data_IF_351762084164
#
_entry.id   IF_351762084164
#
_cell.length_a   1.000
_cell.length_b   1.000
_cell.length_c   1.000
_cell.angle_alpha   90.00
_cell.angle_beta   90.00
_cell.angle_gamma   90.00
#
_symmetry.space_group_name_H-M   'P 1'
#
loop_
_entity.id
_entity.type
_entity.pdbx_description
1 polymer ?
#
# COMPACT_ATOMS: atom_id res chain seq x y z
N UNK A 1 35.79 41.09 -43.19
CA UNK A 1 35.94 39.20 -42.45
C UNK A 1 34.48 39.43 -41.92
N UNK A 2 34.86 38.18 -43.16
CA UNK A 2 33.18 37.83 -43.27
C UNK A 2 32.62 36.34 -42.29
N UNK A 3 31.92 36.34 -41.47
CA UNK A 3 31.56 34.91 -40.84
C UNK A 3 30.53 34.09 -41.35
N UNK A 4 29.91 34.86 -42.62
CA UNK A 4 28.65 33.91 -42.83
C UNK A 4 29.20 32.36 -43.70
N UNK A 5 30.38 31.96 -43.99
CA UNK A 5 30.78 30.99 -44.87
C UNK A 5 31.10 29.73 -43.72
N UNK A 6 30.75 29.67 -42.77
CA UNK A 6 30.62 28.75 -41.81
C UNK A 6 29.37 27.78 -41.54
N UNK A 7 28.54 29.23 -41.56
CA UNK A 7 26.95 28.36 -41.08
C UNK A 7 26.44 27.29 -41.47
N UNK A 8 26.71 27.52 -43.27
CA UNK A 8 25.88 27.06 -44.55
C UNK A 8 26.20 25.99 -44.47
N UNK A 9 27.67 25.30 -44.24
CA UNK A 9 28.04 23.46 -43.99
C UNK A 9 27.57 22.91 -43.16
N UNK A 10 27.11 23.28 -42.12
CA UNK A 10 26.26 22.72 -41.12
C UNK A 10 25.29 22.62 -41.31
N UNK A 11 24.80 23.94 -42.10
CA UNK A 11 23.47 23.16 -42.29
C UNK A 11 23.35 22.46 -43.35
N UNK A 12 23.81 22.75 -44.31
CA UNK A 12 24.03 21.47 -45.41
C UNK A 12 24.31 20.00 -45.38
N UNK A 13 25.13 19.84 -44.20
CA UNK A 13 25.77 18.70 -44.17
C UNK A 13 24.28 18.01 -43.19
N UNK A 14 23.42 18.70 -42.29
CA UNK A 14 22.04 18.07 -41.33
C UNK A 14 21.00 17.93 -42.54
N UNK A 15 21.30 18.76 -43.35
CA UNK A 15 19.86 18.72 -44.58
C UNK A 15 20.57 16.95 -45.36
N UNK A 16 21.87 17.02 -45.75
CA UNK A 16 21.79 16.14 -46.55
C UNK A 16 21.45 14.41 -45.72
N UNK A 17 21.42 14.06 -44.65
CA UNK A 17 21.59 13.55 -43.32
C UNK A 17 20.48 13.38 -42.37
N UNK A 18 18.70 13.27 -43.10
CA UNK A 18 17.88 13.63 -42.56
C UNK A 18 17.58 12.99 -40.72
N UNK A 19 18.30 11.59 -40.96
CA UNK A 19 18.03 10.60 -39.87
C UNK A 19 19.37 11.58 -39.13
N UNK A 20 20.22 11.74 -39.09
CA UNK A 20 21.12 12.94 -38.27
C UNK A 20 20.34 14.10 -37.10
N UNK A 21 19.63 14.84 -37.68
CA UNK A 21 18.99 15.97 -37.10
C UNK A 21 17.89 14.93 -35.85
N UNK A 22 17.70 14.04 -36.12
CA UNK A 22 16.21 13.25 -35.13
C UNK A 22 17.44 12.45 -34.22
N UNK A 23 18.46 11.88 -34.41
CA UNK A 23 18.88 10.85 -33.60
C UNK A 23 20.24 11.52 -32.66
N UNK A 24 21.09 12.67 -33.42
CA UNK A 24 21.87 13.64 -32.62
C UNK A 24 21.72 13.98 -31.29
N UNK A 25 20.69 14.91 -31.21
CA UNK A 25 20.04 15.55 -30.35
C UNK A 25 19.57 14.63 -29.38
N UNK A 26 18.36 13.56 -29.40
CA UNK A 26 18.49 12.41 -28.28
C UNK A 26 19.73 11.72 -27.71
N UNK A 27 21.28 11.15 -28.86
CA UNK A 27 22.13 10.76 -28.33
C UNK A 27 22.87 11.88 -27.13
N UNK A 28 22.81 13.11 -27.56
CA UNK A 28 23.73 14.04 -26.77
C UNK A 28 22.68 14.18 -25.52
N UNK A 29 21.37 14.38 -25.33
CA UNK A 29 20.62 14.08 -24.22
C UNK A 29 20.65 12.77 -23.27
N UNK A 30 20.44 12.19 -23.91
CA UNK A 30 20.62 10.44 -23.07
C UNK A 30 22.10 10.78 -22.67
N UNK A 31 23.30 11.09 -23.37
CA UNK A 31 24.46 11.14 -22.98
C UNK A 31 24.84 12.37 -21.52
N UNK A 32 24.35 13.65 -22.24
CA UNK A 32 24.08 14.49 -20.64
C UNK A 32 23.59 13.59 -19.75
N UNK A 33 22.04 12.99 -19.85
CA UNK A 33 21.59 12.59 -18.50
C UNK A 33 22.71 11.46 -17.70
N UNK A 34 23.35 10.59 -18.82
CA UNK A 34 24.46 9.77 -17.97
C UNK A 34 25.28 10.56 -17.42
N UNK A 35 25.86 11.42 -17.82
CA UNK A 35 27.11 11.82 -17.64
C UNK A 35 26.58 13.23 -16.74
N UNK A 36 25.50 13.24 -16.21
CA UNK A 36 25.07 14.15 -15.11
C UNK A 36 24.93 13.30 -13.43
N UNK A 37 24.15 12.25 -14.01
CA UNK A 37 23.71 10.95 -12.83
C UNK A 37 25.18 10.23 -12.46
N UNK A 38 25.91 10.42 -13.52
CA UNK A 38 27.62 9.30 -13.15
C UNK A 38 27.96 10.55 -12.46
N UNK A 39 28.07 12.15 -12.87
CA UNK A 39 29.18 12.58 -12.04
C UNK A 39 28.50 12.91 -10.52
N UNK A 40 27.24 13.21 -10.41
CA UNK A 40 26.39 13.15 -9.04
C UNK A 40 26.60 11.94 -8.35
N UNK A 41 26.60 10.69 -8.70
CA UNK A 41 26.56 9.90 -8.29
C UNK A 41 28.00 9.15 -7.48
N UNK A 42 28.97 9.48 -8.62
CA UNK A 42 30.82 9.54 -8.12
C UNK A 42 30.87 10.60 -7.32
N UNK A 43 30.31 11.99 -7.33
CA UNK A 43 30.45 13.19 -6.43
C UNK A 43 30.22 12.32 -4.98
N UNK A 44 28.92 11.83 -4.88
CA UNK A 44 27.68 11.66 -3.63
C UNK A 44 29.13 10.56 -2.68
N UNK A 45 29.34 9.16 -3.78
CA UNK A 45 30.16 8.38 -3.20
C UNK A 45 31.19 8.70 -2.29
N UNK A 46 32.36 9.75 -3.25
CA UNK A 46 33.23 9.95 -2.63
C UNK A 46 33.14 10.60 -1.34
N UNK A 47 31.93 11.88 -1.39
CA UNK A 47 31.98 12.52 -0.32
C UNK A 47 31.39 11.04 0.91
N UNK A 48 30.65 10.34 0.53
CA UNK A 48 30.17 9.46 1.78
C UNK A 48 30.94 8.84 2.29
N UNK A 49 31.91 8.60 1.50
CA UNK A 49 32.72 6.93 1.87
C UNK A 49 34.31 8.21 2.65
N UNK A 50 34.41 9.17 2.84
CA UNK A 50 34.86 10.00 3.26
C UNK A 50 34.67 10.90 4.69
N UNK A 51 33.16 10.28 5.08
CA UNK A 51 31.96 10.34 5.95
C UNK A 51 32.07 9.01 6.64
N UNK A 52 32.41 7.67 6.24
CA UNK A 52 32.10 6.35 6.66
C UNK A 52 30.93 6.09 6.73
N UNK A 53 29.95 6.58 5.67
CA UNK A 53 28.76 6.29 5.12
C UNK A 53 29.00 5.53 3.87
N UNK A 54 28.39 4.35 4.31
CA UNK A 54 28.36 3.29 2.70
C UNK A 54 27.68 3.68 2.09
N UNK A 55 28.11 4.06 0.21
CA UNK A 55 27.10 4.30 -0.32
C UNK A 55 26.16 3.19 -0.95
N UNK A 56 24.77 2.97 -1.04
CA UNK A 56 24.40 1.96 -2.08
C UNK A 56 23.34 1.25 -1.11
N UNK A 57 22.65 0.22 -1.59
CA UNK A 57 21.60 -0.52 -1.35
C UNK A 57 22.31 -1.70 -0.26
N UNK A 58 23.23 -1.46 0.31
CA UNK A 58 23.86 -2.35 1.12
C UNK A 58 22.97 -2.20 2.30
N UNK A 59 22.33 -1.12 3.07
CA UNK A 59 21.98 -0.74 4.49
C UNK A 59 21.14 -2.07 4.08
N UNK A 60 19.97 -2.42 2.77
CA UNK A 60 19.02 -3.12 3.18
C UNK A 60 19.38 -4.19 3.87
N UNK A 61 20.19 -4.97 3.58
CA UNK A 61 21.04 -6.45 3.86
C UNK A 61 21.38 -6.42 5.60
N UNK A 62 21.56 -5.12 6.22
CA UNK A 62 22.10 -4.40 7.67
C UNK A 62 20.95 -5.12 8.37
N UNK A 63 21.30 -5.37 9.68
CA UNK A 63 20.18 -5.18 10.63
C UNK A 63 19.52 -3.92 11.20
N UNK A 64 18.33 -4.15 11.46
CA UNK A 64 17.60 -2.90 11.98
C UNK A 64 17.40 -2.32 13.20
N UNK A 65 18.01 -3.26 13.98
CA UNK A 65 18.36 -2.72 15.63
C UNK A 65 17.08 -2.05 16.32
N UNK A 66 15.92 -2.34 15.72
CA UNK A 66 14.70 -1.76 15.99
C UNK A 66 13.89 -2.58 15.88
N UNK A 67 12.30 -2.95 17.12
CA UNK A 67 11.15 -3.32 17.10
C UNK A 67 10.04 -2.83 15.90
N UNK A 68 9.35 -4.07 15.06
CA UNK A 68 7.94 -3.21 14.76
C UNK A 68 7.02 -3.99 15.71
N UNK A 69 6.27 -3.15 16.26
CA UNK A 69 5.04 -3.73 17.22
C UNK A 69 4.25 -4.27 16.42
N UNK A 70 3.46 -4.11 15.17
CA UNK A 70 2.64 -4.55 14.23
C UNK A 70 2.62 -5.33 13.69
N UNK A 71 2.95 -6.69 14.04
CA UNK A 71 3.74 -7.43 12.73
C UNK A 71 2.87 -8.65 12.77
N UNK A 72 1.42 -8.60 12.20
CA UNK A 72 0.44 -9.66 12.21
C UNK A 72 0.97 -10.72 10.67
N UNK A 73 1.40 -10.35 9.61
CA UNK A 73 1.38 -10.73 8.31
C UNK A 73 3.21 -11.34 8.34
N UNK A 74 4.16 -10.99 8.61
CA UNK A 74 5.49 -11.11 8.35
C UNK A 74 6.62 -10.70 10.06
N UNK A 75 6.87 -11.87 10.12
CA UNK A 75 7.20 -11.94 11.85
C UNK A 75 8.71 -11.00 11.69
N UNK A 76 8.73 -10.44 12.53
CA UNK A 76 9.93 -9.39 12.43
C UNK A 76 10.77 -9.14 13.98
N UNK A 77 11.70 -8.94 14.03
CA UNK A 77 12.54 -8.45 15.21
C UNK A 77 13.66 -7.59 14.61
N UNK A 78 14.07 -7.14 15.92
CA UNK A 78 15.30 -5.93 15.26
C UNK A 78 16.69 -6.39 14.76
N UNK A 79 16.63 -8.00 14.43
CA UNK A 79 17.65 -8.64 14.03
C UNK A 79 17.62 -8.88 12.65
N UNK A 80 16.08 -8.68 12.15
CA UNK A 80 16.19 -8.62 10.47
C UNK A 80 16.25 -7.47 10.12
N UNK A 81 16.81 -7.70 8.60
CA UNK A 81 17.28 -6.69 7.98
C UNK A 81 16.17 -5.26 7.40
N UNK A 82 17.04 -4.19 7.39
CA UNK A 82 16.39 -3.57 6.75
C UNK A 82 15.03 -3.62 5.39
N UNK A 83 15.31 -4.28 4.64
CA UNK A 83 14.71 -5.10 3.56
C UNK A 83 13.43 -5.36 4.34
N UNK A 84 13.68 -6.23 5.52
CA UNK A 84 12.01 -6.57 5.89
C UNK A 84 11.68 -5.85 6.52
N UNK A 85 12.33 -4.82 7.47
CA UNK A 85 11.48 -3.61 7.93
C UNK A 85 10.77 -2.52 6.91
N UNK A 86 11.56 -2.42 5.76
CA UNK A 86 10.29 -1.77 4.82
C UNK A 86 9.26 -2.69 4.14
N UNK A 87 9.61 -3.85 4.25
CA UNK A 87 8.51 -4.36 3.51
C UNK A 87 7.29 -4.69 4.55
N UNK A 88 7.79 -5.06 6.06
CA UNK A 88 6.55 -4.94 7.13
C UNK A 88 5.65 -3.26 6.84
N UNK A 89 6.71 -2.27 7.11
CA UNK A 89 6.45 -0.92 7.27
C UNK A 89 5.37 -0.90 5.46
N UNK A 90 5.66 -1.15 4.74
CA UNK A 90 5.18 -1.29 3.54
C UNK A 90 3.42 -2.03 3.49
N UNK A 91 3.55 -3.34 3.92
CA UNK A 91 2.08 -4.23 4.17
C UNK A 91 1.47 -3.25 5.22
N UNK A 92 1.86 -3.15 6.83
CA UNK A 92 1.43 -2.17 7.45
C UNK A 92 0.74 -0.95 6.67
N UNK A 93 1.51 -0.19 6.41
CA UNK A 93 1.20 1.04 5.67
C UNK A 93 -0.57 1.09 4.57
N UNK A 94 -0.35 -0.30 4.00
CA UNK A 94 -1.53 -0.80 3.14
C UNK A 94 -2.68 -0.89 3.35
N UNK A 95 -2.26 -1.93 4.83
CA UNK A 95 -3.54 -2.31 5.54
C UNK A 95 -4.29 -1.72 6.39
N UNK A 96 -3.52 -0.29 6.24
CA UNK A 96 -4.32 0.59 7.70
C UNK A 96 -4.60 1.65 6.41
N UNK A 97 -4.05 2.13 5.74
CA UNK A 97 -4.90 2.85 3.93
C UNK A 97 -5.89 2.39 3.71
N UNK A 98 -6.16 0.99 3.63
CA UNK A 98 -7.33 0.14 3.24
C UNK A 98 -8.71 0.24 4.01
N UNK A 99 -8.34 -0.03 5.22
CA UNK A 99 -9.43 -0.47 6.40
C UNK A 99 -9.30 1.59 6.75
N UNK A 100 -8.30 2.17 6.65
CA UNK A 100 -9.11 4.15 6.79
C UNK A 100 -9.90 3.62 5.82
N UNK A 101 -9.41 3.85 4.41
CA UNK A 101 -10.38 4.03 3.21
C UNK A 101 -11.66 3.94 3.18
N UNK A 102 -12.08 2.68 3.40
CA UNK A 102 -13.36 1.66 3.43
C UNK A 102 -13.90 2.67 4.99
N UNK A 103 -13.66 2.51 6.03
CA UNK A 103 -14.70 3.45 7.10
C UNK A 103 -14.27 4.98 6.51
N UNK A 104 -13.49 5.66 6.08
CA UNK A 104 -13.82 7.14 5.90
C UNK A 104 -14.92 7.26 4.75
N UNK A 105 -14.72 6.16 3.60
CA UNK A 105 -15.84 6.20 3.06
C UNK A 105 -17.47 6.36 3.39
N UNK A 106 -17.22 5.52 4.02
CA UNK A 106 -18.80 5.32 4.65
C UNK A 106 -19.12 6.20 5.86
N UNK A 107 -18.30 6.64 6.21
CA UNK A 107 -18.54 7.98 7.11
C UNK A 107 -18.83 8.91 6.45
N UNK A 108 -17.67 9.47 5.58
CA UNK A 108 -18.12 10.57 4.58
C UNK A 108 -18.79 10.21 3.58
N UNK A 109 -19.21 9.89 3.35
CA UNK A 109 -20.66 9.38 2.47
C UNK A 109 -22.13 9.50 3.50
N UNK A 110 -21.99 9.07 4.23
CA UNK A 110 -22.98 9.34 5.59
C UNK A 110 -23.45 10.73 6.16
N UNK A 111 -21.93 11.40 6.37
CA UNK A 111 -22.11 12.37 7.16
C UNK A 111 -22.05 13.54 5.70
N UNK A 112 -21.49 13.38 4.87
CA UNK A 112 -21.47 14.31 3.42
C UNK A 112 -23.14 14.36 2.76
N UNK A 113 -23.98 13.19 2.68
CA UNK A 113 -25.71 13.13 2.93
C UNK A 113 -25.92 13.87 3.89
N UNK A 114 -25.80 13.83 4.90
CA UNK A 114 -26.69 13.78 6.37
C UNK A 114 -26.37 15.85 6.24
N UNK A 115 -25.40 16.32 5.72
CA UNK A 115 -25.56 18.17 5.69
C UNK A 115 -26.25 18.24 4.66
N UNK A 116 -27.23 17.30 3.86
CA UNK A 116 -27.91 17.91 2.86
C UNK A 116 -29.81 17.71 3.11
N UNK A 117 -29.40 17.41 4.41
CA UNK A 117 -30.86 16.73 5.32
C UNK A 117 -31.78 18.36 5.50
N UNK A 118 -32.62 18.07 5.02
CA UNK A 118 -33.68 19.34 5.28
C UNK A 118 -33.99 19.40 6.90
N UNK A 119 -33.75 18.92 8.08
CA UNK A 119 -33.26 18.73 9.30
C UNK A 119 -32.26 19.70 9.40
N UNK A 120 -32.25 20.81 10.15
CA UNK A 120 -31.52 21.77 10.57
C UNK A 120 -30.46 21.37 11.50
N UNK A 121 -31.01 20.56 12.60
CA UNK A 121 -30.04 20.38 13.34
C UNK A 121 -28.67 18.93 12.95
N UNK A 122 -29.68 18.41 11.84
CA UNK A 122 -28.12 16.88 11.62
C UNK A 122 -27.50 17.55 10.18
N UNK A 123 -27.94 18.86 9.45
CA UNK A 123 -27.02 19.64 8.96
C UNK A 123 -26.25 20.00 9.48
N UNK A 124 -26.67 21.10 10.52
CA UNK A 124 -25.30 21.76 11.29
C UNK A 124 -24.53 20.59 12.25
N UNK A 125 -25.07 19.93 12.26
CA UNK A 125 -23.93 18.95 13.56
C UNK A 125 -22.99 18.01 12.69
N UNK A 126 -23.30 17.66 11.31
CA UNK A 126 -22.68 17.33 10.39
C UNK A 126 -21.60 18.59 9.35
N UNK A 127 -21.97 19.66 9.78
CA UNK A 127 -21.25 20.56 9.18
C UNK A 127 -20.43 21.06 10.61
N UNK A 128 -20.31 21.32 11.62
CA UNK A 128 -19.21 21.09 12.95
C UNK A 128 -18.31 19.91 12.80
N UNK A 129 -18.93 18.88 12.73
CA UNK A 129 -17.94 17.67 12.14
C UNK A 129 -17.29 17.96 11.05
N UNK A 130 -17.67 18.45 9.97
CA UNK A 130 -16.66 18.41 8.65
C UNK A 130 -15.50 19.29 8.77
N UNK A 131 -15.80 21.10 9.39
CA UNK A 131 -15.25 21.58 10.12
C UNK A 131 -13.85 21.59 11.01
N UNK A 132 -14.57 20.70 11.77
CA UNK A 132 -13.83 20.29 12.89
C UNK A 132 -12.91 19.05 12.32
N UNK A 133 -12.80 18.19 11.73
CA UNK A 133 -12.11 17.40 11.11
C UNK A 133 -11.03 17.96 9.95
N UNK A 134 -11.50 18.30 9.31
CA UNK A 134 -10.91 19.35 8.14
C UNK A 134 -9.93 20.41 8.34
N UNK A 135 -10.26 21.06 9.31
CA UNK A 135 -9.30 21.98 10.05
C UNK A 135 -8.66 22.26 11.09
N UNK A 136 -8.79 21.12 11.83
CA UNK A 136 -7.81 20.92 12.80
C UNK A 136 -6.16 19.97 12.34
N UNK A 137 -5.32 20.68 12.52
CA UNK A 137 -3.98 19.72 11.91
C UNK A 137 -4.17 18.24 12.57
N UNK A 138 -3.87 17.72 11.43
CA UNK A 138 -3.57 16.12 11.75
C UNK A 138 -2.52 15.59 12.63
N UNK A 139 -1.39 16.43 13.11
CA UNK A 139 -0.40 15.77 14.53
C UNK A 139 -1.70 16.56 15.55
N UNK A 140 -2.34 17.59 15.82
CA UNK A 140 -3.20 17.74 16.68
C UNK A 140 -4.39 16.82 17.30
N UNK A 141 -4.50 16.09 16.40
CA UNK A 141 -5.53 14.54 16.41
C UNK A 141 -4.83 13.78 16.67
N UNK A 142 -3.93 13.22 16.33
CA UNK A 142 -2.73 12.36 16.93
C UNK A 142 -2.57 12.79 18.29
N UNK A 143 -2.20 13.60 18.70
CA UNK A 143 -1.80 14.39 19.89
C UNK A 143 -3.57 13.62 20.98
N UNK A 144 -4.09 14.43 20.69
CA UNK A 144 -5.54 14.59 21.31
C UNK A 144 -6.02 12.67 21.51
N UNK A 145 -6.12 11.62 20.49
CA UNK A 145 -6.06 10.86 20.07
C UNK A 145 -4.80 9.31 21.58
N UNK A 146 -3.92 9.89 21.14
CA UNK A 146 -2.71 9.76 22.33
C UNK A 146 -2.56 9.87 23.42
N UNK A 147 -2.81 11.09 24.08
CA UNK A 147 -2.76 11.39 25.59
C UNK A 147 -4.17 12.01 26.09
N UNK A 148 -5.32 12.24 25.55
CA UNK A 148 -6.66 12.32 26.02
C UNK A 148 -6.97 10.48 26.49
N UNK A 149 -6.96 10.07 24.93
CA UNK A 149 -8.09 8.45 24.84
C UNK A 149 -6.65 7.08 25.19
N UNK A 150 -5.59 7.11 24.30
CA UNK A 150 -4.88 5.76 24.79
C UNK A 150 -4.04 5.83 26.18
N UNK A 151 -3.32 6.91 26.76
CA UNK A 151 -3.17 7.32 27.90
C UNK A 151 -3.84 7.04 29.39
N UNK A 152 -5.25 7.27 29.14
CA UNK A 152 -6.38 7.02 30.13
C UNK A 152 -6.44 5.59 30.62
N UNK A 153 -6.40 4.69 29.08
CA UNK A 153 -6.73 3.00 29.36
C UNK A 153 -5.26 2.62 30.12
N UNK A 154 -5.48 1.31 30.51
CA UNK A 154 -4.22 0.47 31.58
C UNK A 154 -3.24 0.19 31.21
N UNK A 155 -2.39 0.17 32.13
CA UNK A 155 -1.07 -0.88 31.42
C UNK A 155 -0.94 -1.95 31.23
N UNK A 156 -0.41 -2.64 30.31
CA UNK A 156 -0.82 -3.97 29.91
C UNK A 156 -1.50 -5.45 31.09
N UNK A 157 -0.21 -4.98 32.02
CA UNK A 157 -0.67 -5.81 33.70
C UNK A 157 -1.92 -6.36 33.58
N UNK A 158 -2.42 -4.70 33.77
CA UNK A 158 -4.08 -4.46 34.15
C UNK A 158 -5.41 -4.30 32.94
N UNK A 159 -4.77 -5.16 31.71
CA UNK A 159 -6.04 -4.78 30.57
C UNK A 159 -6.96 -5.13 30.74
N UNK A 160 -7.69 -4.37 30.12
CA UNK A 160 -8.91 -4.50 30.07
C UNK A 160 -9.84 -5.79 29.19
N UNK A 161 -10.04 -7.43 29.93
CA UNK A 161 -10.06 -8.32 28.79
C UNK A 161 -11.90 -8.03 28.34
N UNK A 162 -11.84 -8.74 27.56
CA UNK A 162 -13.68 -8.64 26.65
C UNK A 162 -13.60 -10.15 26.69
N UNK A 163 -14.10 -11.08 27.34
CA UNK A 163 -14.27 -12.50 26.86
C UNK A 163 -12.99 -12.78 27.30
N UNK A 164 -11.86 -12.89 27.17
CA UNK A 164 -10.87 -13.26 27.11
C UNK A 164 -10.30 -13.93 25.71
N UNK A 165 -11.37 -12.88 25.03
CA UNK A 165 -10.92 -13.22 23.36
C UNK A 165 -10.14 -11.63 22.69
N UNK A 166 -10.46 -10.81 23.51
CA UNK A 166 -9.41 -9.45 23.12
C UNK A 166 -8.95 -8.40 24.51
N UNK A 167 -8.20 -8.02 24.62
CA UNK A 167 -7.29 -6.97 25.76
C UNK A 167 -7.30 -5.77 25.11
N UNK A 168 -7.61 -4.43 25.62
CA UNK A 168 -7.50 -3.25 25.63
C UNK A 168 -6.37 -2.88 26.84
N UNK A 169 -5.38 -1.84 26.02
CA UNK A 169 -4.19 -1.55 26.91
C UNK A 169 -4.14 0.04 26.40
N UNK A 170 -3.17 0.53 26.88
CA UNK A 170 -2.47 1.59 26.71
C UNK A 170 -1.49 1.21 25.32
N UNK A 171 -1.03 0.10 25.05
CA UNK A 171 -0.28 -0.57 24.03
C UNK A 171 -1.35 -0.61 22.43
N UNK A 172 -2.37 -0.47 22.61
CA UNK A 172 -3.79 -0.49 21.73
C UNK A 172 -4.97 -1.93 22.39
N UNK A 173 -5.31 -1.92 21.40
CA UNK A 173 -6.66 -3.15 21.35
C UNK A 173 -5.58 -4.38 20.45
N UNK A 174 -5.12 -5.53 21.50
CA UNK A 174 -5.13 -7.32 21.59
C UNK A 174 -6.05 -7.55 21.16
N UNK A 175 -6.56 -8.01 19.53
CA UNK A 175 -7.44 -9.44 18.88
C UNK A 175 -7.04 -10.44 18.41
N UNK A 176 -7.46 -11.34 18.59
CA UNK A 176 -6.89 -12.51 18.41
C UNK A 176 -6.74 -13.02 16.75
N UNK A 177 -4.85 -13.50 16.57
CA UNK A 177 -4.19 -13.58 15.14
C UNK A 177 -5.01 -14.91 14.54
N UNK A 178 -5.68 -14.83 13.44
CA UNK A 178 -5.53 -15.13 12.42
C UNK A 178 -4.51 -16.52 12.24
N UNK A 179 -4.49 -17.30 12.57
CA UNK A 179 -3.29 -18.46 11.70
C UNK A 179 -3.94 -18.72 10.54
N UNK A 180 -3.17 -18.87 9.52
CA UNK A 180 -3.35 -19.42 8.13
C UNK A 180 -2.67 -20.53 7.94
N UNK A 181 -2.89 -22.10 7.80
CA UNK A 181 -2.33 -23.13 7.65
C UNK A 181 -2.34 -22.82 5.60
N UNK A 182 -1.49 -23.01 4.78
CA UNK A 182 -1.61 -23.26 3.50
C UNK A 182 -2.17 -21.85 2.89
N UNK A 183 -1.85 -20.64 3.80
CA UNK A 183 -2.88 -19.04 3.22
C UNK A 183 -2.50 -18.98 1.79
N UNK A 184 -1.59 -19.30 1.19
CA UNK A 184 -1.26 -19.10 -0.05
C UNK A 184 -1.95 -19.44 -0.80
N UNK A 185 -2.13 -21.10 -0.84
CA UNK A 185 -2.96 -21.44 -1.88
C UNK A 185 -4.63 -21.43 -1.60
N UNK A 186 -5.08 -20.66 -0.28
CA UNK A 186 -6.01 -19.56 -0.46
C UNK A 186 -6.00 -18.57 -1.38
N UNK A 187 -4.87 -17.19 -0.85
CA UNK A 187 -4.81 -16.22 -1.61
C UNK A 187 -4.71 -16.61 -3.10
N UNK A 188 -4.07 -17.87 -3.42
CA UNK A 188 -4.24 -18.19 -4.64
C UNK A 188 -4.80 -18.81 -5.64
N UNK A 189 -5.81 -19.35 -5.16
CA UNK A 189 -7.44 -19.80 -5.38
C UNK A 189 -8.75 -18.29 -5.75
N UNK A 190 -8.09 -17.40 -4.64
CA UNK A 190 -8.66 -15.78 -5.33
C UNK A 190 -8.14 -15.68 -6.42
N UNK A 191 -6.76 -15.58 -6.10
CA UNK A 191 -6.15 -14.92 -7.40
C UNK A 191 -7.00 -16.04 -9.20
N UNK A 192 -7.33 -17.33 -8.82
CA UNK A 192 -7.30 -17.68 -9.93
C UNK A 192 -8.82 -17.48 -10.45
N UNK A 193 -9.65 -16.98 -9.43
CA UNK A 193 -10.92 -17.15 -9.54
C UNK A 193 -11.18 -16.05 -10.07
N UNK A 194 -10.69 -14.49 -10.08
CA UNK A 194 -10.27 -13.46 -10.89
C UNK A 194 -9.84 -13.48 -12.04
N UNK A 195 -9.06 -14.48 -11.93
CA UNK A 195 -8.44 -14.24 -13.50
C UNK A 195 -9.85 -15.62 -14.66
N UNK A 196 -10.28 -15.98 -14.20
CA UNK A 196 -11.26 -17.24 -14.98
C UNK A 196 -12.51 -16.23 -14.99
N UNK A 197 -12.57 -15.02 -14.24
CA UNK A 197 -14.17 -14.78 -13.98
C UNK A 197 -13.44 -13.24 -15.14
N UNK A 198 -12.46 -13.06 -15.34
CA UNK A 198 -12.84 -12.07 -16.23
C UNK A 198 -12.16 -12.77 -17.93
N UNK A 199 -11.50 -13.55 -17.59
CA UNK A 199 -12.03 -14.27 -19.15
C UNK A 199 -13.09 -14.82 -19.63
N UNK A 200 -14.04 -15.40 -18.49
CA UNK A 200 -15.69 -15.44 -18.92
C UNK A 200 -16.19 -14.79 -19.54
N UNK A 201 -16.18 -13.26 -18.50
CA UNK A 201 -17.06 -12.14 -18.65
C UNK A 201 -16.88 -11.87 -20.37
N UNK A 202 -15.33 -11.96 -20.31
CA UNK A 202 -14.74 -11.59 -21.52
C UNK A 202 -15.93 -12.23 -22.80
N UNK A 203 -15.41 -13.66 -22.70
CA UNK A 203 -16.16 -14.78 -23.52
C UNK A 203 -17.60 -14.46 -23.70
N UNK A 204 -18.53 -14.39 -22.28
CA UNK A 204 -19.37 -14.01 -22.93
C UNK A 204 -20.36 -12.87 -23.39
N UNK A 205 -19.43 -11.61 -23.26
CA UNK A 205 -19.14 -10.36 -23.57
C UNK A 205 -19.40 -10.71 -25.26
N UNK A 206 -18.70 -11.57 -25.80
CA UNK A 206 -18.35 -12.08 -27.11
C UNK A 206 -19.33 -12.12 -27.79
N UNK A 207 -19.91 -13.49 -26.67
CA UNK A 207 -20.85 -14.52 -27.91
C UNK A 207 -22.49 -13.51 -27.41
N UNK A 208 -22.71 -12.83 -26.67
CA UNK A 208 -24.12 -12.09 -26.16
C UNK A 208 -23.97 -11.11 -27.43
N UNK A 209 -23.32 -10.76 -28.05
CA UNK A 209 -22.54 -9.44 -28.97
C UNK A 209 -22.89 -10.00 -30.41
N UNK A 210 -22.61 -11.41 -30.53
CA UNK A 210 -22.54 -12.04 -31.73
C UNK A 210 -23.38 -12.77 -32.35
N UNK A 211 -24.35 -13.41 -30.80
CA UNK A 211 -26.23 -14.33 -30.67
C UNK A 211 -26.99 -13.92 -30.25
N UNK A 212 -26.81 -12.92 -29.43
CA UNK A 212 -27.55 -12.14 -28.31
C UNK A 212 -28.47 -12.71 -27.17
N UNK A 213 -27.62 -14.49 -27.39
CA UNK A 213 -27.99 -14.77 -25.99
C UNK A 213 -27.73 -14.09 -24.51
N UNK A 214 -28.19 -14.22 -23.78
CA UNK A 214 -27.77 -13.52 -22.25
C UNK A 214 -27.42 -15.25 -20.90
N UNK A 215 -26.00 -14.87 -20.92
CA UNK A 215 -25.70 -16.00 -20.13
C UNK A 215 -26.19 -15.11 -18.14
N UNK A 216 -26.37 -15.55 -17.49
CA UNK A 216 -26.38 -15.73 -15.84
C UNK A 216 -25.35 -14.38 -15.42
N UNK A 217 -24.68 -13.87 -15.81
CA UNK A 217 -23.12 -13.34 -15.63
C UNK A 217 -22.79 -13.35 -13.99
N UNK A 218 -23.85 -12.98 -13.13
CA UNK A 218 -23.26 -13.08 -11.68
C UNK A 218 -23.82 -14.09 -11.25
N UNK A 219 -24.62 -15.25 -11.77
CA UNK A 219 -24.73 -15.89 -10.68
C UNK A 219 -23.40 -16.56 -10.54
N UNK A 220 -23.16 -16.82 -12.06
CA UNK A 220 -21.80 -17.36 -12.19
C UNK A 220 -20.54 -17.02 -11.85
N UNK A 221 -20.31 -15.32 -11.57
CA UNK A 221 -19.22 -14.98 -11.06
C UNK A 221 -19.01 -15.48 -9.53
N UNK A 222 -20.78 -15.20 -9.19
CA UNK A 222 -20.82 -15.61 -7.74
C UNK A 222 -20.04 -17.19 -7.20
N UNK A 223 -20.78 -17.76 -8.18
CA UNK A 223 -19.90 -19.43 -7.55
C UNK A 223 -18.76 -19.62 -7.86
N UNK A 224 -18.17 -18.74 -8.77
CA UNK A 224 -16.96 -19.06 -9.56
C UNK A 224 -15.64 -18.60 -7.94
N UNK A 225 -16.32 -17.17 -7.48
CA UNK A 225 -15.65 -16.37 -6.45
C UNK A 225 -15.95 -16.98 -5.23
N UNK A 226 -16.40 -18.28 -4.71
CA UNK A 226 -16.83 -18.89 -3.63
C UNK A 226 -16.42 -20.29 -3.87
N UNK A 227 -16.36 -21.05 -5.26
CA UNK A 227 -16.75 -22.83 -4.72
C UNK A 227 -15.20 -22.55 -5.11
N UNK A 228 -14.31 -22.07 -5.63
CA UNK A 228 -12.95 -22.49 -5.98
C UNK A 228 -11.99 -21.47 -4.64
N UNK A 229 -12.58 -20.50 -3.67
CA UNK A 229 -11.72 -20.68 -2.94
C UNK A 229 -12.07 -21.53 -1.53
N UNK A 230 -13.10 -22.62 -1.74
CA UNK A 230 -14.06 -23.09 -0.88
C UNK A 230 -13.48 -24.65 -0.98
N UNK A 231 -13.34 -24.45 -2.64
CA UNK A 231 -11.85 -25.83 -2.90
C UNK A 231 -10.99 -26.30 -2.49
N UNK A 232 -9.76 -24.83 -1.71
CA UNK A 232 -8.97 -24.69 -1.08
C UNK A 232 -8.80 -24.97 0.19
N UNK A 233 -10.09 -25.11 0.95
CA UNK A 233 -10.07 -25.64 2.27
C UNK A 233 -10.85 -27.23 2.23
N UNK A 234 -10.80 -28.13 1.23
CA UNK A 234 -11.55 -28.98 1.37
C UNK A 234 -10.41 -29.90 0.84
N UNK A 235 -9.44 -29.51 -0.37
CA UNK A 235 -8.27 -30.20 -1.06
C UNK A 235 -7.29 -29.81 -0.66
N UNK A 236 -6.89 -28.28 -0.51
CA UNK A 236 -5.49 -27.75 -0.09
C UNK A 236 -5.01 -27.66 1.31
N UNK A 237 -5.75 -28.74 2.03
CA UNK A 237 -5.67 -28.33 3.32
C UNK A 237 -5.85 -27.20 4.26
N UNK A 238 -6.29 -26.02 3.58
CA UNK A 238 -6.05 -24.96 4.63
C UNK A 238 -7.05 -25.04 5.74
N UNK A 239 -5.99 -24.55 7.01
CA UNK A 239 -7.25 -24.52 8.14
C UNK A 239 -7.06 -22.85 8.33
N UNK A 240 -8.24 -22.36 9.31
CA UNK A 240 -8.05 -21.29 9.60
C UNK A 240 -8.31 -21.19 11.04
N UNK A 241 -7.08 -21.03 12.00
CA UNK A 241 -7.27 -21.38 13.53
C UNK A 241 -7.09 -19.38 14.01
N UNK A 242 -7.58 -19.98 15.56
CA UNK A 242 -7.35 -18.59 16.05
C UNK A 242 -6.18 -18.74 17.40
N UNK A 243 -5.50 -18.24 17.11
CA UNK A 243 -4.08 -17.67 18.41
C UNK A 243 -5.37 -16.51 19.30
N UNK A 244 -5.59 -16.62 20.68
CA UNK A 244 -6.08 -15.53 21.65
C UNK A 244 -4.62 -14.83 22.24
N UNK A 245 -4.84 -13.50 22.23
CA UNK A 245 -4.00 -12.74 22.66
C UNK A 245 -4.00 -13.67 24.43
N UNK A 246 -3.10 -13.92 24.91
CA UNK A 246 -2.20 -14.08 26.79
C UNK A 246 -1.81 -12.96 27.09
N UNK A 247 -2.32 -12.51 28.56
CA UNK A 247 -1.52 -11.35 29.59
C UNK A 247 -0.07 -11.94 29.95
N UNK A 248 0.76 -12.53 28.94
CA UNK A 248 1.99 -12.39 29.61
C UNK A 248 2.57 -11.32 30.50
N UNK A 249 3.08 -11.97 31.99
CA UNK A 249 3.32 -11.19 32.85
C UNK A 249 4.61 -11.48 32.83
N UNK A 250 5.63 -10.21 32.17
CA UNK A 250 7.15 -10.23 32.69
C UNK A 250 7.22 -10.38 34.16
N UNK A 251 8.01 -11.64 34.52
CA UNK A 251 8.01 -11.97 35.65
C UNK A 251 9.40 -11.27 36.05
#
# INVERSE_FOLDING_TARGET
MNLKSTTSSISDFFYARPKLKYYLPQALTIFFIVFIFGYFSYNAQVNMDNRGIDFGLRFLGEESSFDIQFTPFVEYDGTKSYATAYLVGLINTIIVASIGIFFATILGVVIGISRLSPNYLIAKMSEIYIEIFRNVPLLLQLFFWYFAVLRTLPLPKDAVSFYDISFLSIKGLYVPRFIWTNGSLFIGSIIASIIIIFFLLRFFKKEQEQTGKQYPKFLITLAILIVLPLLSFLIGDVSLDFAYPELKQLS
#
